data_IF_399241436948
#
_entry.id   IF_399241436948
#
_cell.length_a   1.000
_cell.length_b   1.000
_cell.length_c   1.000
_cell.angle_alpha   90.00
_cell.angle_beta   90.00
_cell.angle_gamma   90.00
#
_symmetry.space_group_name_H-M   'P 1'
#
loop_
_entity.id
_entity.type
_entity.pdbx_description
1 polymer ?
#
# COMPACT_ATOMS: atom_id res chain seq x y z
N UNK A 1 30.12 -28.72 3.44
CA UNK A 1 31.88 -28.22 3.65
C UNK A 1 32.57 -27.24 2.95
N UNK A 2 31.99 -26.76 1.77
CA UNK A 2 33.15 -25.13 2.37
C UNK A 2 32.09 -23.79 2.91
N UNK A 3 30.25 -24.42 3.83
CA UNK A 3 29.54 -23.04 4.03
C UNK A 3 29.24 -23.65 5.60
N UNK A 4 29.96 -24.71 6.12
CA UNK A 4 29.80 -24.89 7.68
C UNK A 4 30.37 -23.69 8.52
N UNK A 5 29.17 -23.38 8.82
CA UNK A 5 29.93 -22.18 9.75
C UNK A 5 29.88 -22.49 11.40
N UNK A 6 31.27 -23.08 11.25
CA UNK A 6 31.81 -23.09 12.66
C UNK A 6 32.88 -22.45 13.06
N UNK A 7 32.35 -21.54 14.44
CA UNK A 7 32.92 -20.15 14.79
C UNK A 7 34.20 -21.05 15.43
N UNK A 8 35.30 -21.07 14.77
CA UNK A 8 36.53 -21.08 16.12
C UNK A 8 37.50 -20.61 14.57
N UNK A 9 38.43 -19.40 14.74
CA UNK A 9 39.87 -19.31 14.25
C UNK A 9 39.85 -19.03 13.35
N UNK A 10 40.67 -16.95 14.06
CA UNK A 10 41.27 -16.59 12.94
C UNK A 10 40.44 -15.59 12.25
N UNK A 11 41.13 -13.81 12.42
CA UNK A 11 40.33 -13.25 11.62
C UNK A 11 41.42 -12.73 10.13
N UNK A 12 42.01 -13.51 9.83
CA UNK A 12 42.71 -13.36 8.72
C UNK A 12 42.12 -14.37 7.73
N UNK A 13 40.84 -15.27 8.06
CA UNK A 13 39.76 -16.42 7.68
C UNK A 13 38.67 -15.53 6.98
N UNK A 14 37.97 -14.54 7.37
CA UNK A 14 37.22 -14.06 7.01
C UNK A 14 36.59 -13.46 5.44
N UNK A 15 38.28 -13.05 5.03
CA UNK A 15 38.03 -12.11 3.80
C UNK A 15 38.30 -13.50 2.69
N UNK A 16 39.00 -14.30 2.76
CA UNK A 16 38.97 -15.44 1.64
C UNK A 16 38.11 -16.01 1.60
N UNK A 17 36.79 -16.19 2.78
CA UNK A 17 36.05 -17.43 2.41
C UNK A 17 34.40 -16.14 1.70
N UNK A 18 34.71 -15.04 1.92
CA UNK A 18 33.06 -14.13 1.54
C UNK A 18 33.58 -14.17 -0.06
N UNK A 19 34.73 -13.78 -0.45
CA UNK A 19 35.45 -13.37 -1.67
C UNK A 19 35.03 -15.36 -3.01
N UNK A 20 35.26 -16.10 -2.06
CA UNK A 20 34.93 -17.46 -2.51
C UNK A 20 33.56 -17.87 -2.95
N UNK A 21 32.57 -17.07 -1.58
CA UNK A 21 31.32 -16.71 -1.88
C UNK A 21 30.87 -16.07 -2.91
N UNK A 22 31.17 -14.76 -2.96
CA UNK A 22 30.88 -14.11 -4.31
C UNK A 22 31.15 -15.02 -5.72
N UNK A 23 32.39 -15.62 -5.50
CA UNK A 23 32.88 -16.69 -6.65
C UNK A 23 31.26 -17.48 -6.96
N UNK A 24 31.24 -18.12 -5.77
CA UNK A 24 30.04 -19.47 -6.16
C UNK A 24 29.06 -18.46 -6.40
N UNK A 25 28.34 -17.54 -6.20
CA UNK A 25 26.98 -17.09 -6.29
C UNK A 25 27.55 -16.78 -7.86
N UNK A 26 28.21 -15.95 -8.58
CA UNK A 26 28.51 -15.44 -9.56
C UNK A 26 28.26 -16.94 -10.33
N UNK A 27 29.10 -18.22 -10.40
CA UNK A 27 29.02 -18.95 -10.83
C UNK A 27 27.67 -19.63 -10.93
N UNK A 28 26.85 -19.81 -10.13
CA UNK A 28 25.58 -20.55 -9.90
C UNK A 28 24.71 -19.47 -10.84
N UNK A 29 25.00 -18.16 -10.82
CA UNK A 29 23.59 -16.88 -11.13
C UNK A 29 24.38 -16.98 -12.89
N UNK A 30 25.66 -17.50 -13.58
CA UNK A 30 25.75 -17.80 -14.70
C UNK A 30 25.49 -18.90 -15.03
N UNK A 31 25.40 -20.02 -14.31
CA UNK A 31 24.63 -21.08 -15.05
C UNK A 31 23.56 -21.30 -14.86
N UNK A 32 23.17 -21.49 -13.96
CA UNK A 32 21.53 -20.40 -13.91
C UNK A 32 20.92 -19.96 -15.03
N UNK A 33 21.83 -18.65 -15.61
CA UNK A 33 21.51 -18.13 -16.43
C UNK A 33 21.39 -18.45 -17.98
N UNK A 34 22.43 -19.68 -17.76
CA UNK A 34 22.58 -20.38 -19.72
C UNK A 34 21.40 -21.39 -19.62
N UNK A 35 21.13 -22.13 -18.45
CA UNK A 35 19.81 -22.71 -18.87
C UNK A 35 18.96 -22.34 -19.54
N UNK A 36 18.45 -23.67 -20.92
CA UNK A 36 17.13 -23.47 -21.59
C UNK A 36 15.84 -23.72 -20.74
N UNK A 37 14.82 -23.04 -20.54
CA UNK A 37 13.83 -22.81 -19.79
C UNK A 37 13.29 -24.23 -19.23
N UNK A 38 13.64 -25.27 -20.53
CA UNK A 38 13.04 -26.77 -19.86
C UNK A 38 14.11 -27.30 -19.04
N UNK A 39 15.45 -27.17 -19.32
CA UNK A 39 16.43 -27.57 -18.45
C UNK A 39 16.68 -26.72 -16.95
N UNK A 40 16.03 -25.40 -17.15
CA UNK A 40 16.01 -24.58 -15.49
C UNK A 40 15.05 -25.38 -14.63
N UNK A 41 13.60 -25.78 -15.63
CA UNK A 41 12.53 -26.57 -14.45
C UNK A 41 12.88 -27.04 -14.01
N UNK A 42 13.56 -28.53 -14.79
CA UNK A 42 13.72 -29.70 -14.66
C UNK A 42 14.93 -29.45 -13.31
N UNK A 43 16.09 -29.12 -13.01
CA UNK A 43 17.19 -28.50 -12.25
C UNK A 43 16.47 -27.94 -11.34
N UNK A 44 15.70 -27.12 -11.33
CA UNK A 44 15.02 -26.42 -9.65
C UNK A 44 14.02 -27.25 -9.30
N UNK A 45 13.10 -28.36 -10.64
CA UNK A 45 12.04 -29.47 -9.75
C UNK A 45 13.22 -30.46 -8.58
N UNK A 46 14.55 -30.80 -9.19
CA UNK A 46 15.37 -31.73 -8.48
C UNK A 46 15.93 -30.97 -7.26
N UNK A 47 16.24 -29.58 -7.42
CA UNK A 47 17.46 -29.42 -6.65
C UNK A 47 17.45 -27.91 -5.73
N UNK A 48 15.88 -27.30 -6.56
CA UNK A 48 15.84 -26.00 -6.58
C UNK A 48 15.65 -25.79 -4.69
N UNK A 49 14.99 -26.68 -3.73
CA UNK A 49 15.03 -26.41 -2.61
C UNK A 49 16.61 -26.85 -1.59
N UNK A 50 16.92 -27.27 -2.05
CA UNK A 50 18.48 -27.28 -1.74
C UNK A 50 19.40 -26.26 -1.63
N UNK A 51 19.52 -25.57 -2.73
CA UNK A 51 19.71 -24.55 -3.38
C UNK A 51 19.17 -23.48 -2.45
N UNK A 52 17.74 -23.33 -2.29
CA UNK A 52 17.26 -22.62 -1.32
C UNK A 52 17.56 -22.08 -0.27
N UNK A 53 17.83 -23.23 0.53
CA UNK A 53 18.58 -23.46 1.92
C UNK A 53 19.93 -23.43 2.44
N UNK A 54 20.41 -23.00 0.61
CA UNK A 54 22.03 -22.94 0.93
C UNK A 54 21.98 -21.08 1.37
N UNK A 55 20.89 -20.77 -0.17
CA UNK A 55 20.90 -19.09 -0.32
C UNK A 55 20.16 -18.36 0.91
N UNK A 56 19.58 -19.16 1.62
CA UNK A 56 18.68 -18.09 3.01
C UNK A 56 19.90 -17.61 4.04
N UNK A 57 20.60 -18.30 4.57
CA UNK A 57 21.94 -17.54 5.25
C UNK A 57 22.81 -16.57 5.04
N UNK A 58 22.48 -16.79 3.30
CA UNK A 58 23.58 -15.44 2.47
C UNK A 58 22.57 -13.87 2.23
N UNK A 59 21.54 -14.20 2.69
CA UNK A 59 20.37 -12.83 3.05
C UNK A 59 20.61 -11.88 4.48
N UNK A 60 21.38 -12.38 4.62
CA UNK A 60 21.50 -12.13 6.57
C UNK A 60 23.09 -11.43 6.51
N UNK A 61 23.77 -11.70 5.24
CA UNK A 61 25.25 -11.30 5.28
C UNK A 61 25.64 -9.75 5.18
N UNK A 62 26.74 -9.39 5.68
CA UNK A 62 27.01 -7.90 5.76
C UNK A 62 27.36 -7.56 4.31
N UNK A 63 27.32 -7.90 3.49
CA UNK A 63 28.31 -7.62 2.27
C UNK A 63 26.92 -7.99 1.27
N UNK A 64 27.06 -6.84 0.79
CA UNK A 64 25.52 -6.21 -0.14
C UNK A 64 25.52 -7.07 -1.81
N UNK A 65 26.99 -7.50 -2.24
CA UNK A 65 27.27 -8.05 -3.49
C UNK A 65 26.98 -9.70 -3.29
N UNK A 66 26.91 -10.50 -2.23
CA UNK A 66 26.46 -11.56 -1.40
C UNK A 66 25.22 -11.55 -1.45
N UNK A 67 24.55 -10.56 -0.97
CA UNK A 67 23.22 -10.52 -0.66
C UNK A 67 22.40 -10.41 -2.25
N UNK A 68 22.89 -9.60 -2.97
CA UNK A 68 22.35 -8.92 -4.29
C UNK A 68 22.42 -10.36 -4.93
N UNK A 69 23.31 -11.13 -5.21
CA UNK A 69 23.61 -12.53 -5.85
C UNK A 69 22.58 -13.89 -5.15
N UNK A 70 22.48 -13.59 -4.03
CA UNK A 70 21.49 -14.72 -3.71
C UNK A 70 19.74 -14.15 -4.03
N UNK A 71 19.47 -12.78 -3.74
CA UNK A 71 18.61 -11.83 -4.19
C UNK A 71 18.37 -12.65 -6.00
N UNK A 72 19.13 -11.93 -6.58
CA UNK A 72 18.78 -12.32 -8.03
C UNK A 72 19.01 -13.90 -8.50
N UNK A 73 19.65 -15.15 -7.45
CA UNK A 73 19.18 -16.57 -7.73
C UNK A 73 17.56 -16.49 -7.47
N UNK A 74 16.91 -16.21 -6.57
CA UNK A 74 15.61 -16.34 -6.04
C UNK A 74 14.66 -15.84 -6.94
N UNK A 75 15.06 -14.35 -7.64
CA UNK A 75 14.32 -13.87 -8.70
C UNK A 75 13.90 -14.82 -8.98
N UNK A 76 15.35 -15.45 -10.15
CA UNK A 76 15.24 -16.42 -11.42
C UNK A 76 14.18 -17.61 -11.22
N UNK A 77 14.41 -17.91 -10.27
CA UNK A 77 13.36 -19.17 -9.17
C UNK A 77 12.28 -18.75 -9.67
N UNK A 78 11.45 -17.62 -8.62
CA UNK A 78 9.96 -17.54 -8.65
C UNK A 78 9.38 -16.53 -9.52
N UNK A 79 9.95 -15.71 -10.72
CA UNK A 79 9.73 -14.91 -11.13
C UNK A 79 9.96 -15.40 -12.80
N UNK A 80 10.49 -16.41 -13.11
CA UNK A 80 10.54 -16.92 -14.74
C UNK A 80 10.77 -15.39 -15.46
N UNK A 81 11.91 -15.01 -15.70
CA UNK A 81 11.47 -13.48 -16.94
C UNK A 81 11.87 -14.13 -17.71
N UNK A 82 12.48 -15.19 -18.28
CA UNK A 82 12.13 -15.41 -20.07
C UNK A 82 11.11 -16.11 -20.33
N UNK A 83 10.13 -16.71 -19.71
CA UNK A 83 8.73 -17.32 -20.55
C UNK A 83 7.75 -16.40 -21.05
N UNK A 84 7.56 -16.48 -22.68
CA UNK A 84 6.71 -15.56 -23.56
C UNK A 84 5.61 -15.13 -22.95
N UNK A 85 4.87 -14.17 -23.28
CA UNK A 85 3.84 -13.70 -22.41
C UNK A 85 2.30 -14.24 -22.62
N UNK A 86 2.59 -15.24 -23.60
CA UNK A 86 1.20 -16.18 -23.99
C UNK A 86 1.28 -17.25 -22.76
N UNK A 87 2.46 -17.73 -22.26
CA UNK A 87 2.56 -18.94 -21.63
C UNK A 87 2.36 -18.69 -19.81
N UNK A 88 1.65 -17.56 -19.95
CA UNK A 88 1.66 -16.67 -18.45
C UNK A 88 0.37 -16.83 -17.29
N UNK A 89 0.17 -18.39 -17.33
CA UNK A 89 0.18 -19.15 -16.08
C UNK A 89 1.41 -19.19 -15.07
N UNK A 90 1.13 -17.78 -14.70
CA UNK A 90 2.49 -17.57 -12.85
C UNK A 90 1.96 -18.52 -11.83
N UNK A 91 1.94 -19.83 -12.36
CA UNK A 91 1.77 -20.85 -11.21
C UNK A 91 2.76 -21.55 -11.79
N UNK A 92 4.30 -21.25 -11.03
CA UNK A 92 5.09 -21.86 -11.47
C UNK A 92 5.62 -23.23 -10.47
N UNK A 93 5.43 -24.52 -10.75
CA UNK A 93 5.38 -25.44 -9.28
C UNK A 93 6.75 -25.36 -8.41
N UNK A 94 7.55 -24.56 -8.92
CA UNK A 94 8.81 -24.14 -8.31
C UNK A 94 8.71 -22.76 -7.22
N UNK A 95 7.72 -21.69 -7.55
CA UNK A 95 7.27 -20.51 -7.04
C UNK A 95 6.34 -21.49 -5.49
N UNK A 96 5.66 -22.46 -5.99
CA UNK A 96 4.75 -22.79 -5.07
C UNK A 96 5.16 -23.30 -4.12
N UNK A 97 6.21 -24.27 -4.53
CA UNK A 97 7.24 -25.06 -3.56
C UNK A 97 8.22 -24.00 -2.53
N UNK A 98 8.85 -22.70 -2.78
CA UNK A 98 9.87 -21.99 -2.60
C UNK A 98 8.91 -20.47 -1.57
N UNK A 99 7.91 -20.45 -2.41
CA UNK A 99 7.24 -19.27 -1.81
C UNK A 99 6.67 -19.09 0.01
N UNK A 100 5.97 -20.59 0.36
CA UNK A 100 5.93 -20.70 1.58
C UNK A 100 7.30 -20.59 2.56
N UNK A 101 8.33 -20.76 1.81
CA UNK A 101 9.57 -20.95 2.98
C UNK A 101 9.39 -19.68 2.95
N UNK A 102 10.21 -18.78 1.63
CA UNK A 102 10.06 -17.07 1.84
C UNK A 102 9.36 -16.59 2.69
N UNK A 103 8.25 -16.34 3.06
CA UNK A 103 7.04 -16.10 3.43
C UNK A 103 7.21 -16.56 4.92
N UNK A 104 7.68 -17.47 5.69
CA UNK A 104 8.60 -17.87 6.84
C UNK A 104 9.39 -16.94 7.47
N UNK A 105 10.34 -16.53 6.45
CA UNK A 105 11.42 -15.58 6.74
C UNK A 105 10.58 -14.30 6.77
N UNK A 106 9.50 -14.06 6.44
CA UNK A 106 9.19 -12.73 7.43
C UNK A 106 8.53 -12.42 8.67
N UNK A 107 8.90 -13.77 9.49
CA UNK A 107 7.94 -14.22 10.55
C UNK A 107 9.19 -13.43 11.80
N UNK A 108 10.82 -13.44 11.50
CA UNK A 108 11.37 -13.13 12.44
C UNK A 108 11.76 -11.44 11.56
N UNK A 109 12.41 -10.56 12.59
CA UNK A 109 12.87 -9.14 12.11
C UNK A 109 14.26 -9.04 12.45
N UNK A 110 14.99 -9.88 11.31
CA UNK A 110 16.49 -9.87 10.64
C UNK A 110 16.82 -9.34 9.75
N UNK A 111 17.85 -9.21 9.51
CA UNK A 111 18.54 -8.96 7.93
C UNK A 111 18.11 -9.86 6.46
N UNK A 112 17.57 -11.30 7.34
CA UNK A 112 16.69 -11.85 6.10
C UNK A 112 15.44 -11.44 5.58
N UNK A 113 15.02 -11.03 6.49
CA UNK A 113 13.32 -10.65 6.19
C UNK A 113 13.37 -9.11 4.88
N UNK A 114 14.49 -7.96 5.67
CA UNK A 114 14.20 -6.98 4.40
C UNK A 114 14.76 -7.29 3.58
N UNK A 115 15.78 -8.52 3.20
CA UNK A 115 16.22 -8.68 1.91
C UNK A 115 14.73 -9.67 0.52
N UNK A 116 14.09 -10.54 1.52
CA UNK A 116 12.81 -11.14 1.38
C UNK A 116 11.45 -10.50 0.86
N UNK A 117 11.71 -9.26 1.80
CA UNK A 117 10.30 -8.13 1.69
C UNK A 117 10.41 -7.95 -0.32
N UNK A 118 11.58 -7.54 -0.76
CA UNK A 118 11.42 -7.11 -2.03
C UNK A 118 11.33 -8.32 -2.56
N UNK A 119 12.14 -9.28 -2.71
CA UNK A 119 11.40 -10.57 -3.16
C UNK A 119 9.79 -10.75 -3.66
N UNK A 120 8.96 -10.92 -2.40
CA UNK A 120 7.95 -11.54 -2.34
C UNK A 120 7.07 -10.12 -2.51
N UNK A 121 7.23 -8.73 -2.63
CA UNK A 121 6.61 -7.97 -3.08
C UNK A 121 6.11 -8.10 -4.71
N UNK A 122 7.68 -8.06 -5.08
CA UNK A 122 7.50 -8.00 -7.04
C UNK A 122 7.20 -9.40 -6.86
N UNK A 123 6.80 -10.64 -6.54
CA UNK A 123 6.42 -12.08 -6.96
C UNK A 123 5.07 -11.46 -6.91
N UNK A 124 4.47 -11.06 -5.66
CA UNK A 124 2.84 -10.95 -6.14
C UNK A 124 2.47 -9.78 -6.90
N UNK A 125 3.04 -8.73 -7.28
CA UNK A 125 2.83 -7.80 -8.17
C UNK A 125 2.69 -8.41 -9.80
N UNK A 126 3.20 -9.79 -9.76
CA UNK A 126 3.82 -10.27 -10.94
C UNK A 126 2.84 -11.34 -10.84
N UNK A 127 2.13 -11.90 -9.86
CA UNK A 127 1.26 -13.26 -9.97
C UNK A 127 -0.03 -12.44 -10.18
N UNK A 128 -0.97 -13.67 -10.81
CA UNK A 128 -1.98 -13.40 -10.78
C UNK A 128 -3.61 -13.96 -10.44
N UNK A 129 -2.88 -14.86 -8.95
CA UNK A 129 -3.52 -15.17 -8.15
C UNK A 129 -3.14 -14.22 -6.78
N UNK A 130 -4.11 -13.91 -5.75
CA UNK A 130 -3.92 -12.64 -4.85
C UNK A 130 -3.36 -14.43 -3.71
N UNK A 131 -3.49 -15.42 -4.03
CA UNK A 131 -2.84 -15.91 -2.62
C UNK A 131 -1.66 -15.43 -2.01
N UNK A 132 -0.74 -15.20 -2.32
CA UNK A 132 0.70 -14.77 -1.98
C UNK A 132 0.47 -13.49 -0.95
N UNK A 133 -0.20 -13.12 -1.87
CA UNK A 133 -0.75 -11.45 -0.89
C UNK A 133 -1.47 -11.37 0.13
N UNK A 134 -2.70 -12.68 0.30
CA UNK A 134 -3.38 -12.44 1.24
C UNK A 134 -2.47 -13.19 2.36
N UNK A 135 -1.78 -14.47 2.06
CA UNK A 135 -0.47 -14.60 2.94
C UNK A 135 0.04 -13.29 3.73
N UNK A 136 0.37 -12.56 2.97
CA UNK A 136 1.23 -11.20 3.55
C UNK A 136 0.27 -10.75 4.25
N UNK A 137 -1.36 -10.11 4.10
CA UNK A 137 -2.49 -9.81 4.63
C UNK A 137 -2.57 -10.12 6.38
N UNK A 138 -2.31 -11.58 6.19
CA UNK A 138 -2.82 -12.52 7.15
C UNK A 138 -1.57 -11.92 8.20
N UNK A 139 -0.67 -12.24 7.99
CA UNK A 139 1.23 -11.37 8.56
C UNK A 139 0.32 -10.14 8.80
N UNK A 140 0.14 -9.36 8.57
CA UNK A 140 -0.12 -7.98 8.61
C UNK A 140 -0.97 -7.82 9.68
N UNK A 141 -2.18 -8.62 9.83
CA UNK A 141 -2.90 -8.64 10.80
C UNK A 141 -3.09 -9.23 12.09
N UNK A 142 -1.70 -10.32 11.98
CA UNK A 142 -1.18 -11.16 13.23
C UNK A 142 -1.07 -10.76 14.27
N UNK A 143 -0.93 -11.04 15.45
CA UNK A 143 -0.74 -10.64 16.62
C UNK A 143 1.24 -10.44 16.78
N UNK A 144 1.59 -10.80 16.18
CA UNK A 144 3.54 -10.65 16.33
C UNK A 144 3.81 -9.71 15.54
N UNK A 145 3.72 -8.92 16.15
CA UNK A 145 4.77 -6.98 15.74
C UNK A 145 5.63 -7.42 15.08
N UNK A 146 6.87 -8.60 14.53
CA UNK A 146 7.52 -8.75 13.73
C UNK A 146 6.94 -9.01 12.38
N UNK A 147 6.39 -9.97 12.34
CA UNK A 147 5.64 -10.68 11.37
C UNK A 147 4.54 -8.85 10.79
N UNK A 148 4.01 -7.96 11.73
CA UNK A 148 3.48 -6.92 11.13
C UNK A 148 3.86 -6.15 10.75
N UNK A 149 5.40 -5.72 11.00
CA UNK A 149 6.11 -5.44 10.63
C UNK A 149 6.86 -5.72 9.50
N UNK A 150 7.44 -6.54 9.47
CA UNK A 150 7.78 -7.01 7.62
C UNK A 150 6.55 -7.20 6.78
N UNK A 151 5.55 -7.60 7.12
CA UNK A 151 4.10 -7.11 6.01
C UNK A 151 3.92 -6.08 5.71
N UNK A 152 3.86 -5.06 6.47
CA UNK A 152 3.73 -3.45 5.87
C UNK A 152 4.91 -3.27 5.05
N UNK A 153 6.06 -3.60 5.48
CA UNK A 153 7.06 -3.16 4.63
C UNK A 153 6.49 -4.17 3.19
N UNK A 154 6.41 -5.07 3.31
CA UNK A 154 5.86 -5.60 2.04
C UNK A 154 4.77 -5.11 0.90
N UNK A 155 3.85 -4.13 1.77
CA UNK A 155 2.82 -3.96 0.95
C UNK A 155 3.14 -2.23 0.75
N UNK A 156 4.21 -1.89 0.84
CA UNK A 156 5.15 -0.75 0.81
C UNK A 156 5.39 -0.78 -0.84
N UNK A 157 6.57 -1.96 -0.55
CA UNK A 157 7.54 -2.18 -1.97
C UNK A 157 6.39 -2.66 -3.22
N UNK A 158 5.05 -3.55 -2.61
CA UNK A 158 3.75 -3.54 -3.79
C UNK A 158 3.40 -2.31 -4.38
N UNK A 159 3.33 -1.23 -3.08
CA UNK A 159 2.14 -0.20 -3.85
C UNK A 159 3.58 0.85 -4.46
N UNK A 160 4.39 0.88 -4.04
CA UNK A 160 5.64 1.04 -5.33
C UNK A 160 5.96 0.70 -6.33
N UNK A 161 5.50 -0.43 -6.61
CA UNK A 161 5.97 -1.39 -7.78
C UNK A 161 4.83 -1.11 -8.64
N UNK A 162 3.44 -0.96 -8.02
CA UNK A 162 2.63 -1.23 -8.69
C UNK A 162 2.49 0.55 -9.25
N UNK A 163 2.57 1.60 -8.94
CA UNK A 163 2.94 3.19 -9.07
C UNK A 163 3.66 3.39 -10.66
N UNK A 164 4.70 1.99 -10.32
CA UNK A 164 5.57 2.37 -12.06
C UNK A 164 5.17 1.15 -12.80
N UNK A 165 4.37 0.26 -12.36
CA UNK A 165 3.87 -0.78 -13.38
C UNK A 165 2.36 -0.18 -14.18
N UNK A 166 2.72 -1.26 -15.91
CA UNK A 166 1.09 -0.96 -16.25
C UNK A 166 0.42 -1.89 -16.29
N UNK A 167 0.37 -2.85 -15.35
CA UNK A 167 -0.76 -3.94 -14.86
C UNK A 167 -0.94 -3.71 -13.26
N UNK A 168 -1.70 -3.03 -12.82
CA UNK A 168 -2.09 -3.28 -11.42
C UNK A 168 -2.75 -4.69 -10.95
N UNK A 169 -2.80 -4.56 -9.72
CA UNK A 169 -3.24 -5.60 -9.23
C UNK A 169 -4.91 -5.29 -8.96
N UNK A 170 -5.57 -7.06 -8.90
CA UNK A 170 -6.71 -7.21 -9.34
C UNK A 170 -7.87 -5.66 -8.25
N UNK A 171 -9.06 -5.61 -8.60
CA UNK A 171 -10.02 -4.42 -7.78
C UNK A 171 -10.25 -5.12 -6.63
N UNK A 172 -10.63 -6.57 -6.36
CA UNK A 172 -10.35 -7.37 -4.66
C UNK A 172 -9.30 -7.22 -4.22
N UNK A 173 -8.16 -7.47 -4.62
CA UNK A 173 -6.83 -7.32 -3.95
C UNK A 173 -6.60 -6.08 -3.25
N UNK A 174 -7.13 -5.12 -4.14
CA UNK A 174 -6.88 -3.66 -3.52
C UNK A 174 -7.79 -3.31 -2.63
N UNK A 175 -8.81 -4.33 -2.82
CA UNK A 175 -9.91 -3.61 -1.27
C UNK A 175 -9.89 -4.40 -0.63
N UNK A 176 -9.19 -5.39 -0.31
CA UNK A 176 -8.65 -6.39 0.76
C UNK A 176 -7.70 -5.71 1.28
N UNK A 177 -6.55 -5.19 0.72
CA UNK A 177 -5.09 -4.53 1.01
C UNK A 177 -5.70 -3.10 2.04
N UNK A 178 -6.79 -2.51 1.22
CA UNK A 178 -7.53 -1.08 2.12
C UNK A 178 -8.02 -1.35 3.32
N UNK A 179 -8.83 -2.81 3.19
CA UNK A 179 -9.47 -2.98 4.47
C UNK A 179 -8.48 -2.86 5.23
N UNK A 180 -7.62 -4.04 5.34
CA UNK A 180 -6.41 -4.94 6.46
C UNK A 180 -5.67 -3.00 6.69
N UNK A 181 -5.10 -2.29 5.94
CA UNK A 181 -4.68 -1.88 5.92
C UNK A 181 -5.39 -0.15 6.97
N UNK A 182 -6.99 0.16 7.09
CA UNK A 182 -7.64 0.62 7.79
C UNK A 182 -7.70 -0.19 8.88
N UNK A 183 -7.86 -1.26 9.11
CA UNK A 183 -7.59 -1.77 10.83
C UNK A 183 -6.34 -1.71 11.61
N UNK A 184 -5.40 -1.60 10.39
CA UNK A 184 -4.18 -1.13 10.96
C UNK A 184 -3.51 0.30 11.69
N UNK A 185 -4.71 1.07 11.21
CA UNK A 185 -4.96 2.70 11.85
C UNK A 185 -5.17 2.47 13.48
N UNK A 186 -5.45 1.51 14.08
CA UNK A 186 -5.68 1.40 15.30
C UNK A 186 -4.75 0.32 16.16
N UNK A 187 -3.84 -0.21 15.12
CA UNK A 187 -2.78 -1.02 15.77
C UNK A 187 -1.98 -0.06 17.23
N UNK A 188 -1.12 -1.50 18.01
CA UNK A 188 -0.68 -1.46 19.50
C UNK A 188 0.60 -0.79 18.83
N UNK A 189 0.88 -0.94 17.87
CA UNK A 189 2.28 -0.20 17.42
C UNK A 189 2.17 1.01 16.65
N UNK A 190 2.98 1.74 17.65
CA UNK A 190 2.83 3.91 16.74
C UNK A 190 3.23 3.73 14.97
N UNK A 191 4.47 3.07 14.88
CA UNK A 191 5.23 2.89 13.68
C UNK A 191 4.03 2.26 12.60
N UNK A 192 3.48 1.12 12.96
CA UNK A 192 2.27 0.73 11.84
C UNK A 192 1.17 1.27 11.64
N UNK A 193 0.95 1.80 12.88
CA UNK A 193 -0.22 3.19 12.56
C UNK A 193 0.23 4.54 11.35
N UNK A 194 1.62 4.43 11.65
CA UNK A 194 1.86 5.54 10.87
C UNK A 194 2.29 5.33 9.31
N UNK A 195 2.79 4.00 9.33
CA UNK A 195 2.94 3.63 7.80
C UNK A 195 1.40 3.70 7.05
N UNK A 196 0.56 2.96 7.95
CA UNK A 196 -0.71 2.62 7.54
C UNK A 196 -1.56 3.55 6.67
N UNK A 197 -0.98 5.13 7.83
CA UNK A 197 -1.64 6.06 7.47
C UNK A 197 -1.09 7.19 6.10
N UNK A 198 0.23 6.29 5.77
CA UNK A 198 0.92 6.91 4.32
C UNK A 198 0.52 5.88 3.31
N UNK A 199 0.08 4.77 3.23
CA UNK A 199 0.22 3.79 2.67
C UNK A 199 -1.35 3.82 1.95
N UNK A 200 -2.37 3.89 2.63
CA UNK A 200 -3.68 4.13 2.45
C UNK A 200 -3.45 5.16 1.46
N UNK A 201 -3.26 6.53 1.52
CA UNK A 201 -3.34 7.49 0.03
C UNK A 201 -2.95 7.21 -0.84
N UNK A 202 -1.70 5.73 -1.17
CA UNK A 202 -1.61 5.39 -2.38
C UNK A 202 -2.24 4.35 -2.76
N UNK A 203 -3.58 4.11 -2.41
CA UNK A 203 -5.01 3.01 -3.26
C UNK A 203 -5.60 3.92 -3.56
N UNK A 204 -6.74 3.71 -4.36
CA UNK A 204 -7.92 4.41 -4.56
C UNK A 204 -8.72 4.16 -3.71
N UNK A 205 -9.24 5.98 -3.42
CA UNK A 205 -9.70 6.26 -2.14
C UNK A 205 -11.39 5.42 -2.35
N UNK A 206 -11.60 5.12 -3.94
CA UNK A 206 -13.01 5.02 -3.92
C UNK A 206 -13.37 3.63 -2.94
N UNK A 207 -12.20 3.04 -2.71
CA UNK A 207 -12.22 1.56 -2.08
C UNK A 207 -12.77 1.34 -0.63
N UNK A 208 -12.36 2.19 -0.18
CA UNK A 208 -12.32 2.77 1.49
C UNK A 208 -12.48 4.32 2.15
N UNK A 209 -12.62 5.00 1.40
CA UNK A 209 -12.99 6.58 2.14
C UNK A 209 -13.95 6.85 2.87
N UNK A 210 -15.17 5.67 2.06
CA UNK A 210 -16.43 6.03 3.55
C UNK A 210 -16.07 5.37 4.88
N UNK A 211 -15.20 4.09 5.16
CA UNK A 211 -14.95 3.58 6.08
C UNK A 211 -14.20 4.45 6.46
N UNK A 212 -12.89 4.68 6.36
CA UNK A 212 -12.06 5.92 7.33
C UNK A 212 -13.29 7.39 7.27
N UNK A 213 -13.72 7.39 6.85
CA UNK A 213 -13.75 8.88 7.26
C UNK A 213 -15.06 8.43 8.66
N UNK A 214 -15.89 6.95 9.03
CA UNK A 214 -16.50 6.31 9.61
C UNK A 214 -15.35 5.99 11.07
N UNK A 215 -14.58 5.51 10.82
CA UNK A 215 -13.09 5.69 11.92
C UNK A 215 -13.02 7.16 13.00
N UNK A 216 -13.13 8.33 12.09
CA UNK A 216 -12.45 9.17 12.80
C UNK A 216 -14.06 10.17 14.02
N UNK A 217 -14.78 9.25 13.27
CA UNK A 217 -15.89 9.64 14.45
C UNK A 217 -15.66 8.30 15.63
N UNK A 218 -15.30 7.22 15.59
CA UNK A 218 -15.06 6.41 16.46
C UNK A 218 -14.60 6.48 17.33
N UNK A 219 -14.75 6.78 18.80
CA UNK A 219 -14.33 6.69 20.40
C UNK A 219 -13.02 6.42 20.48
N UNK A 220 -12.22 5.91 19.71
CA UNK A 220 -10.98 4.59 19.65
C UNK A 220 -9.65 6.01 19.39
N UNK A 221 -8.79 5.44 19.46
CA UNK A 221 -7.80 6.33 19.59
C UNK A 221 -6.98 6.33 18.32
N UNK A 222 -8.25 5.46 17.37
CA UNK A 222 -7.54 5.58 16.07
C UNK A 222 -7.89 7.02 15.42
N UNK A 223 -8.80 7.98 15.45
CA UNK A 223 -8.99 8.92 15.49
C UNK A 223 -7.71 9.91 14.92
N UNK A 224 -7.00 9.96 15.33
CA UNK A 224 -5.74 10.89 14.63
C UNK A 224 -4.83 10.27 14.33
N UNK A 225 -4.81 9.01 13.29
CA UNK A 225 -4.48 8.07 12.39
C UNK A 225 -5.55 8.40 11.32
N UNK A 226 -6.10 8.31 11.15
CA UNK A 226 -7.51 8.60 10.15
C UNK A 226 -7.45 9.22 10.00
N UNK A 227 -7.61 10.90 11.06
CA UNK A 227 -7.50 11.96 10.12
C UNK A 227 -6.12 12.80 9.30
N UNK A 228 -4.86 11.89 10.43
CA UNK A 228 -3.93 11.73 9.21
C UNK A 228 -3.63 11.38 7.89
N UNK A 229 -4.52 9.77 7.43
CA UNK A 229 -4.82 9.07 6.64
C UNK A 229 -5.44 10.01 5.08
N UNK A 230 -6.86 10.77 5.95
CA UNK A 230 -7.50 11.84 5.24
C UNK A 230 -7.39 12.84 4.51
N UNK A 231 -6.14 13.75 5.39
CA UNK A 231 -5.26 14.80 4.83
C UNK A 231 -4.20 14.10 4.26
N UNK A 232 -3.48 12.83 4.17
CA UNK A 232 -3.05 12.32 3.06
C UNK A 232 -3.93 12.09 1.74
N UNK A 233 -4.83 11.49 1.93
CA UNK A 233 -5.48 11.25 0.73
C UNK A 233 -5.69 12.16 -0.40
N UNK A 234 -6.09 13.46 0.56
CA UNK A 234 -6.57 14.98 0.15
C UNK A 234 -5.50 15.58 -0.39
N UNK A 235 -4.10 15.45 0.05
CA UNK A 235 -3.08 16.36 -0.68
C UNK A 235 -2.06 15.51 -1.41
N UNK A 236 -2.62 14.24 -1.65
CA UNK A 236 -1.74 13.28 -2.78
C UNK A 236 -3.17 13.54 -4.05
N UNK A 237 -4.56 13.39 -3.97
CA UNK A 237 -5.12 13.33 -5.19
C UNK A 237 -5.53 15.00 -5.14
N UNK A 238 -4.80 16.18 -4.52
CA UNK A 238 -5.23 17.47 -4.16
C UNK A 238 -5.70 18.43 -5.96
N UNK A 239 -5.81 17.62 -6.89
CA UNK A 239 -6.16 17.74 -8.17
C UNK A 239 -7.46 17.36 -8.62
N UNK A 240 -7.15 15.91 -8.10
CA UNK A 240 -8.81 15.13 -8.14
C UNK A 240 -9.99 15.47 -7.62
N UNK A 241 -10.92 16.28 -8.50
CA UNK A 241 -11.84 16.76 -7.84
C UNK A 241 -12.91 15.45 -7.47
N UNK A 242 -12.97 14.45 -7.95
CA UNK A 242 -13.64 13.26 -7.81
C UNK A 242 -13.47 12.91 -6.44
N UNK A 243 -12.45 13.27 -5.72
CA UNK A 243 -11.91 12.59 -4.51
C UNK A 243 -12.25 13.74 -3.15
N UNK A 244 -12.53 14.75 -3.69
CA UNK A 244 -13.18 16.03 -3.07
C UNK A 244 -14.75 15.59 -2.84
N UNK A 245 -15.39 15.61 -4.09
CA UNK A 245 -16.76 14.94 -4.06
C UNK A 245 -17.03 13.60 -3.34
N UNK A 246 -16.42 12.64 -3.52
CA UNK A 246 -16.63 11.77 -2.92
C UNK A 246 -16.77 12.10 -0.86
N UNK A 247 -15.57 12.66 -0.74
CA UNK A 247 -15.52 13.13 0.61
C UNK A 247 -16.75 13.77 1.14
N UNK A 248 -17.17 14.61 0.15
CA UNK A 248 -18.62 15.50 0.48
C UNK A 248 -19.51 14.93 0.58
N UNK A 249 -19.75 13.68 -0.26
CA UNK A 249 -20.87 12.45 -0.31
C UNK A 249 -20.92 11.58 1.15
N UNK A 250 -19.64 11.03 1.42
CA UNK A 250 -19.22 10.43 2.11
C UNK A 250 -20.06 11.27 3.53
N UNK A 251 -19.71 12.81 3.67
CA UNK A 251 -19.81 13.17 4.85
C UNK A 251 -21.47 13.60 5.04
N UNK A 252 -22.09 13.83 3.58
CA UNK A 252 -23.28 14.03 3.56
C UNK A 252 -24.41 12.52 3.90
N UNK A 253 -23.63 11.66 3.30
CA UNK A 253 -24.42 10.39 3.72
C UNK A 253 -24.44 10.07 5.66
N UNK A 254 -22.98 10.25 5.79
CA UNK A 254 -23.18 9.81 7.48
C UNK A 254 -24.23 11.06 8.21
N UNK A 255 -24.03 11.61 7.53
CA UNK A 255 -24.94 13.14 8.65
C UNK A 255 -26.49 12.62 8.33
N UNK A 256 -27.00 11.46 7.30
CA UNK A 256 -28.34 11.53 6.91
C UNK A 256 -28.85 9.74 7.44
N UNK A 257 -27.44 8.87 7.59
CA UNK A 257 -27.34 7.52 8.16
C UNK A 257 -27.97 7.04 9.50
N UNK A 258 -27.47 8.45 10.53
CA UNK A 258 -27.47 9.12 12.05
C UNK A 258 -28.71 9.57 12.03
N UNK A 259 -29.38 10.05 11.91
CA UNK A 259 -30.55 10.78 11.51
C UNK A 259 -31.80 10.28 11.63
N UNK A 260 -31.65 8.54 11.51
CA UNK A 260 -32.32 7.79 11.72
C UNK A 260 -32.63 7.48 13.31
N UNK A 261 -34.12 7.40 13.47
CA UNK A 261 -34.47 6.96 14.97
C UNK A 261 -34.19 5.84 15.45
N UNK A 262 -32.91 6.08 16.44
CA UNK A 262 -32.57 5.14 17.49
C UNK A 262 -33.35 4.58 18.09
N UNK A 263 -33.63 3.49 19.07
CA UNK A 263 -34.64 3.21 20.12
C UNK A 263 -34.20 3.54 20.84
N UNK A 264 -35.40 4.68 22.22
CA UNK A 264 -35.07 5.90 22.85
C UNK A 264 -34.11 4.94 23.94
N UNK A 265 -33.02 5.26 24.10
CA UNK A 265 -31.92 5.31 25.16
C UNK A 265 -30.54 6.32 25.10
N UNK A 266 -30.17 6.65 24.04
CA UNK A 266 -28.85 7.09 23.90
C UNK A 266 -29.21 8.90 23.79
N UNK A 267 -28.28 9.94 24.55
CA UNK A 267 -28.81 11.11 24.29
C UNK A 267 -28.42 10.94 22.56
N UNK A 268 -28.60 12.14 22.08
CA UNK A 268 -28.68 12.92 20.78
C UNK A 268 -26.93 13.34 20.64
N UNK A 269 -26.23 12.16 20.47
CA UNK A 269 -24.78 13.22 19.96
C UNK A 269 -25.00 13.53 18.26
N UNK A 270 -25.61 14.91 18.06
CA UNK A 270 -25.67 15.40 16.86
C UNK A 270 -24.17 14.74 15.80
N UNK A 271 -24.36 14.45 15.09
CA UNK A 271 -22.63 13.72 14.85
C UNK A 271 -21.83 15.39 13.80
N UNK A 272 -20.97 15.61 14.79
CA UNK A 272 -20.26 16.76 14.70
C UNK A 272 -19.36 16.90 12.84
N UNK A 273 -20.28 16.66 12.14
CA UNK A 273 -19.48 16.89 10.76
C UNK A 273 -18.23 17.54 10.74
N UNK A 274 -17.99 18.45 11.22
CA UNK A 274 -17.37 19.61 11.73
C UNK A 274 -15.92 19.19 12.31
N UNK A 275 -15.87 17.51 12.21
CA UNK A 275 -14.36 17.06 13.03
C UNK A 275 -13.98 16.72 11.53
N UNK A 276 -14.21 15.99 10.49
CA UNK A 276 -13.78 15.60 9.48
C UNK A 276 -13.32 16.90 8.58
N UNK A 277 -14.68 17.91 8.27
CA UNK A 277 -14.27 19.51 7.83
C UNK A 277 -13.09 20.30 8.52
N UNK A 278 -12.72 19.95 9.52
CA UNK A 278 -11.90 20.60 10.35
C UNK A 278 -10.42 20.50 10.00
N UNK A 279 -10.66 19.29 8.58
CA UNK A 279 -8.85 18.51 8.35
C UNK A 279 -8.92 19.65 7.21
N UNK A 280 -9.91 19.94 6.29
CA UNK A 280 -9.82 21.02 5.15
C UNK A 280 -9.23 21.76 5.03
N UNK A 281 -9.23 23.13 5.98
CA UNK A 281 -7.98 24.28 6.13
C UNK A 281 -6.62 23.94 6.07
N UNK A 282 -6.25 22.54 6.29
CA UNK A 282 -5.03 22.00 6.29
C UNK A 282 -4.96 21.10 4.93
N UNK A 283 -5.75 20.71 4.69
CA UNK A 283 -5.45 20.28 3.15
C UNK A 283 -5.41 21.61 1.81
N UNK A 284 -6.14 22.77 2.81
CA UNK A 284 -5.95 23.71 1.68
C UNK A 284 -4.68 24.25 1.28
N UNK A 285 -3.98 24.68 2.19
CA UNK A 285 -2.43 24.83 1.91
C UNK A 285 -2.02 24.22 0.98
N UNK A 286 -2.16 22.82 0.62
CA UNK A 286 -1.79 22.42 -0.40
C UNK A 286 -1.92 21.94 -2.20
N UNK A 287 -3.32 22.75 -2.57
CA UNK A 287 -3.83 22.96 -3.21
C UNK A 287 -2.97 23.86 -4.36
N UNK A 288 -2.66 23.42 -5.22
CA UNK A 288 -1.44 24.49 -6.03
C UNK A 288 -2.42 25.83 -6.83
N UNK A 289 -3.43 25.04 -7.40
CA UNK A 289 -4.29 25.92 -8.26
C UNK A 289 -6.08 25.58 -8.05
N UNK A 290 -6.60 26.34 -7.46
CA UNK A 290 -7.99 26.44 -6.85
C UNK A 290 -8.83 26.86 -8.33
N UNK A 291 -8.49 27.00 -9.67
CA UNK A 291 -9.21 27.21 -11.03
C UNK A 291 -9.35 26.03 -11.35
N UNK A 292 -8.83 24.57 -11.40
CA UNK A 292 -9.53 23.43 -11.73
C UNK A 292 -10.67 23.34 -10.78
N UNK A 293 -10.68 23.71 -9.66
CA UNK A 293 -11.73 22.58 -8.22
C UNK A 293 -12.73 23.75 -8.25
N UNK A 294 -12.83 24.93 -8.04
CA UNK A 294 -13.89 25.68 -7.73
C UNK A 294 -14.84 25.80 -8.65
N UNK A 295 -14.75 25.74 -10.13
CA UNK A 295 -15.88 26.14 -10.88
C UNK A 295 -17.05 24.40 -10.52
N UNK A 296 -16.04 23.36 -10.41
CA UNK A 296 -16.90 22.15 -9.97
C UNK A 296 -17.32 22.06 -8.85
N UNK A 297 -16.71 22.25 -8.08
CA UNK A 297 -17.35 22.66 -6.72
C UNK A 297 -18.68 22.99 -6.41
N UNK A 298 -18.84 24.47 -7.15
CA UNK A 298 -19.66 25.51 -7.58
C UNK A 298 -20.69 24.44 -7.95
N UNK A 299 -20.54 24.00 -9.04
CA UNK A 299 -21.79 22.99 -10.00
C UNK A 299 -22.43 22.02 -9.35
N UNK A 300 -21.43 21.34 -8.39
CA UNK A 300 -21.77 20.21 -7.67
C UNK A 300 -23.11 21.01 -6.29
N UNK A 301 -22.55 22.06 -5.62
CA UNK A 301 -23.53 22.71 -5.00
C UNK A 301 -24.66 22.73 -5.36
N UNK A 302 -24.72 23.55 -6.67
CA UNK A 302 -26.30 23.59 -7.12
C UNK A 302 -26.49 22.53 -7.66
N UNK A 303 -26.20 21.83 -8.25
CA UNK A 303 -26.81 20.19 -8.49
C UNK A 303 -27.82 19.59 -7.25
N UNK A 304 -27.15 19.46 -6.08
CA UNK A 304 -27.91 19.35 -4.52
C UNK A 304 -27.58 20.67 -3.48
N UNK A 305 -28.94 21.56 -4.07
CA UNK A 305 -28.64 22.67 -3.08
C UNK A 305 -28.50 22.09 -1.26
N UNK A 306 -29.12 20.99 -1.27
CA UNK A 306 -30.10 20.43 0.02
C UNK A 306 -28.57 19.75 0.51
N UNK A 307 -27.33 19.54 -0.05
CA UNK A 307 -26.13 18.80 1.02
C UNK A 307 -25.75 20.02 1.90
N UNK A 308 -26.32 19.70 2.80
CA UNK A 308 -25.46 20.84 3.87
C UNK A 308 -23.92 20.69 4.19
N UNK A 309 -23.39 19.89 3.60
CA UNK A 309 -21.83 19.13 3.41
C UNK A 309 -20.98 20.32 3.02
N UNK A 310 -21.93 20.04 1.71
CA UNK A 310 -20.96 21.26 0.47
C UNK A 310 -20.71 22.87 0.68
N UNK A 311 -22.01 22.67 1.60
CA UNK A 311 -22.26 24.51 1.76
C UNK A 311 -20.82 24.87 3.14
N UNK A 312 -20.89 23.65 4.80
CA UNK A 312 -19.78 23.71 4.94
C UNK A 312 -18.92 23.90 4.55
N UNK A 313 -18.33 22.73 3.56
CA UNK A 313 -17.29 22.30 2.76
C UNK A 313 -16.43 24.20 2.60
N UNK A 314 -17.09 25.00 1.66
CA UNK A 314 -16.94 25.85 1.25
C UNK A 314 -16.18 27.40 2.76
N UNK A 315 -17.33 27.01 3.70
CA UNK A 315 -17.12 27.55 4.75
C UNK A 315 -15.97 27.55 5.56
N UNK A 316 -14.81 26.44 5.58
CA UNK A 316 -13.75 25.88 5.62
C UNK A 316 -12.40 26.50 4.42
N UNK A 317 -13.22 26.66 3.18
CA UNK A 317 -11.81 27.20 2.76
C UNK A 317 -12.38 28.54 1.98
N UNK A 318 -13.29 29.05 3.03
CA UNK A 318 -13.79 30.83 2.32
C UNK A 318 -12.36 31.67 2.23
N UNK A 319 -11.37 31.39 3.06
CA UNK A 319 -10.11 32.67 2.86
C UNK A 319 -9.23 31.90 1.47
N UNK A 320 -9.24 30.51 0.60
CA UNK A 320 -8.84 30.59 -0.15
C UNK A 320 -9.59 31.00 -1.51
N UNK A 321 -11.09 31.11 -0.96
CA UNK A 321 -11.80 31.39 -2.60
C UNK A 321 -11.81 33.22 -2.69
N UNK A 322 -11.29 33.53 -1.64
CA UNK A 322 -11.00 35.46 -1.50
C UNK A 322 -10.22 35.12 -3.33
N UNK A 323 -9.23 34.48 -3.04
CA UNK A 323 -8.14 34.44 -4.12
C UNK A 323 -8.43 34.35 -5.79
N UNK A 324 -9.92 33.75 -5.71
CA UNK A 324 -10.37 33.43 -7.04
C UNK A 324 -12.05 33.77 -7.06
N UNK A 325 -12.05 34.57 -6.23
CA UNK A 325 -13.28 35.30 -6.36
C UNK A 325 -14.22 35.51 -7.64
N UNK A 326 -13.14 36.37 -9.16
CA UNK A 326 -13.79 36.55 -10.36
C UNK A 326 -14.54 35.27 -10.87
N UNK A 327 -14.07 33.96 -10.62
CA UNK A 327 -14.54 32.34 -10.99
C UNK A 327 -15.32 32.30 -10.62
N UNK A 328 -15.46 32.42 -9.04
CA UNK A 328 -16.63 31.97 -8.31
C UNK A 328 -18.10 32.82 -8.61
N UNK A 329 -17.30 34.19 -9.10
CA UNK A 329 -18.90 35.20 -9.09
C UNK A 329 -19.43 34.30 -10.77
N UNK A 330 -18.44 34.29 -11.87
CA UNK A 330 -18.72 33.82 -12.97
C UNK A 330 -19.59 32.71 -13.04
N UNK A 331 -19.27 31.42 -12.11
CA UNK A 331 -19.91 30.12 -12.03
C UNK A 331 -20.93 30.47 -11.27
N UNK A 332 -21.43 31.03 -10.51
CA UNK A 332 -22.46 31.20 -9.93
C UNK A 332 -23.48 32.50 -10.48
N UNK A 333 -23.02 33.12 -11.32
CA UNK A 333 -24.15 34.44 -12.46
C UNK A 333 -24.15 33.29 -13.41
N UNK A 334 -23.73 32.25 -13.98
CA UNK A 334 -23.98 31.13 -15.10
C UNK A 334 -25.55 30.73 -14.61
N UNK A 335 -25.34 29.94 -13.23
CA UNK A 335 -25.77 29.21 -12.62
C UNK A 335 -27.37 29.75 -12.52
N UNK A 336 -27.08 31.13 -12.20
CA UNK A 336 -28.37 32.00 -11.78
C UNK A 336 -29.13 32.84 -12.90
N UNK A 337 -28.52 32.89 -14.11
CA UNK A 337 -28.79 32.68 -15.54
C UNK A 337 -29.67 31.40 -15.97
N UNK A 338 -29.24 30.55 -16.06
CA UNK A 338 -29.93 28.93 -16.40
C UNK A 338 -31.16 29.29 -15.52
N UNK A 339 -31.18 29.07 -14.05
CA UNK A 339 -32.52 29.49 -13.34
C UNK A 339 -33.67 30.05 -13.86
N UNK A 340 -33.17 31.40 -15.05
CA UNK A 340 -34.05 32.22 -15.28
C UNK A 340 -34.96 32.07 -16.45
N UNK A 341 -34.88 31.07 -17.31
CA UNK A 341 -35.15 30.33 -18.51
C UNK A 341 -35.70 29.01 -18.40
#
# INVERSE_FOLDING_TARGET
>A
YYMDNHASGSADNKDSGLETTKFFLNCLCLLLGRLDSKRFESTMSEIGMKISRILVPQLNCTDEDVIVGAVAIFKAIILKPNLSQEDALINSRQANIVMPFLLHLLDEQDGTSRAVVMLIAEYCSLCKDDMCLMEVLKRLASENISQRRNAMDVIAEILHISLASKKPLPHSAWQETANTLLERLGDKDIWIREQASKLLPMIDPSLYLLDLVRLVYSPDENQSSASDAIIGVLKRHNQNIEIIFLLVDCLNNISQSLDLPQPAGDKESKVDTARVLKLVPEWSKSVQDWNNLIGPLIDKMFADPSNAAIVKFFSYISEDLKNVVDLVLHHVLLHVREQKE
#
